data_IF_945122978214
#
_entry.id   IF_945122978214
#
_cell.length_a   1.000
_cell.length_b   1.000
_cell.length_c   1.000
_cell.angle_alpha   90.00
_cell.angle_beta   90.00
_cell.angle_gamma   90.00
#
_symmetry.space_group_name_H-M   'P 1'
#
loop_
_entity.id
_entity.type
_entity.pdbx_description
1 polymer ?
#
# COMPACT_ATOMS: atom_id res chain seq x y z
N UNK A 1 -5.71 -6.97 -24.99
CA UNK A 1 -5.14 -7.24 -23.68
C UNK A 1 -3.67 -7.33 -23.49
N UNK A 2 -3.99 -7.26 -21.80
CA UNK A 2 -2.26 -6.25 -21.52
C UNK A 2 -1.65 -7.59 -20.76
N UNK A 3 -0.42 -7.41 -21.15
CA UNK A 3 0.38 -8.41 -20.05
C UNK A 3 0.47 -7.94 -18.70
N UNK A 4 0.04 -9.13 -17.79
CA UNK A 4 0.08 -8.40 -16.15
C UNK A 4 1.54 -9.53 -15.56
N UNK A 5 2.22 -9.36 -14.51
CA UNK A 5 3.21 -9.61 -14.02
C UNK A 5 3.14 -8.90 -12.37
N UNK A 6 4.02 -9.71 -11.88
CA UNK A 6 3.91 -9.54 -10.27
C UNK A 6 5.49 -9.57 -10.18
N UNK A 7 5.80 -8.23 -8.83
CA UNK A 7 6.90 -7.77 -8.77
C UNK A 7 7.12 -8.38 -7.74
N UNK A 8 8.18 -7.67 -6.77
CA UNK A 8 8.52 -7.77 -5.62
C UNK A 8 8.37 -8.59 -4.07
N UNK A 9 7.16 -7.88 -3.97
CA UNK A 9 6.13 -8.78 -3.34
C UNK A 9 5.80 -10.21 -3.24
N UNK A 10 5.78 -11.32 -2.30
CA UNK A 10 5.36 -12.18 -1.95
C UNK A 10 6.68 -13.42 -2.11
N UNK A 11 8.04 -13.09 -2.79
CA UNK A 11 9.23 -13.58 -3.00
C UNK A 11 10.27 -13.86 -1.84
N UNK A 12 9.76 -13.38 -0.83
CA UNK A 12 11.25 -12.56 0.09
C UNK A 12 10.77 -14.52 0.98
N UNK A 13 9.97 -15.22 1.45
CA UNK A 13 9.89 -16.30 2.26
C UNK A 13 11.18 -17.78 1.58
N UNK A 14 10.68 -17.37 0.03
CA UNK A 14 11.44 -18.22 -1.08
C UNK A 14 12.84 -18.31 -1.42
N UNK A 15 13.00 -16.35 -0.99
CA UNK A 15 14.93 -16.38 -1.48
C UNK A 15 15.28 -15.44 0.11
N UNK A 16 15.79 -16.10 1.05
CA UNK A 16 16.00 -15.43 1.82
C UNK A 16 17.04 -14.41 1.71
N UNK A 17 18.33 -14.63 1.04
CA UNK A 17 19.10 -13.77 0.35
C UNK A 17 18.49 -12.61 -0.30
N UNK A 18 17.72 -12.48 -0.96
CA UNK A 18 16.56 -11.10 -0.83
C UNK A 18 15.59 -10.68 -0.54
N UNK A 19 15.34 -11.86 0.85
CA UNK A 19 14.51 -11.24 1.54
C UNK A 19 14.90 -9.67 2.37
N UNK A 20 13.47 -8.82 2.57
CA UNK A 20 13.70 -7.57 2.92
C UNK A 20 14.29 -7.59 4.73
N UNK A 21 15.01 -6.48 5.33
CA UNK A 21 15.91 -6.94 6.36
C UNK A 21 14.69 -5.67 6.58
N UNK A 22 14.58 -5.73 8.55
CA UNK A 22 14.42 -4.55 8.97
C UNK A 22 15.26 -3.66 9.84
N UNK A 23 14.97 -2.72 10.24
CA UNK A 23 16.09 -1.47 10.68
C UNK A 23 17.50 -2.28 11.43
N UNK A 24 16.96 -3.13 12.18
CA UNK A 24 17.69 -4.45 13.07
C UNK A 24 18.28 -5.31 12.41
N UNK A 25 18.55 -5.42 10.87
CA UNK A 25 19.38 -6.28 10.03
C UNK A 25 18.33 -8.03 10.34
N UNK A 26 17.19 -8.27 10.82
CA UNK A 26 16.84 -9.08 10.93
C UNK A 26 15.76 -9.61 9.66
N UNK A 27 15.55 -10.39 9.26
CA UNK A 27 14.86 -10.93 8.41
C UNK A 27 13.45 -10.52 7.93
N UNK A 28 12.66 -9.95 7.30
CA UNK A 28 11.03 -9.62 7.72
C UNK A 28 10.57 -11.00 7.65
N UNK A 29 10.65 -12.41 6.95
CA UNK A 29 10.34 -13.18 7.16
C UNK A 29 10.73 -14.31 8.81
N UNK A 30 10.91 -13.17 9.28
CA UNK A 30 11.68 -13.80 10.67
C UNK A 30 11.15 -13.61 11.87
N UNK A 31 9.99 -11.97 11.77
CA UNK A 31 9.59 -11.40 12.28
C UNK A 31 8.58 -12.19 13.04
N UNK A 32 7.82 -11.72 14.86
CA UNK A 32 6.72 -12.52 15.17
C UNK A 32 5.37 -12.20 14.31
N UNK A 33 4.12 -13.11 14.01
CA UNK A 33 3.25 -13.33 13.30
C UNK A 33 2.33 -12.03 14.22
N UNK A 34 1.85 -11.11 13.26
CA UNK A 34 0.80 -9.90 13.48
C UNK A 34 -0.44 -10.65 13.29
N UNK A 35 -1.60 -10.93 14.01
CA UNK A 35 -2.70 -11.63 14.54
C UNK A 35 -3.44 -11.27 12.89
N UNK A 36 -3.39 -10.28 12.65
CA UNK A 36 -4.62 -9.47 11.59
C UNK A 36 -3.85 -9.05 9.96
N UNK A 37 -2.68 -9.14 9.97
CA UNK A 37 -1.53 -8.94 8.95
C UNK A 37 -1.87 -9.71 7.43
N UNK A 38 -3.15 -10.14 7.04
CA UNK A 38 -2.98 -11.27 5.70
C UNK A 38 -2.09 -11.28 5.10
N UNK A 39 -1.55 -10.26 4.50
CA UNK A 39 -0.44 -10.44 3.59
C UNK A 39 0.91 -10.61 4.34
N UNK A 40 0.84 -10.70 5.64
CA UNK A 40 2.63 -11.09 6.77
C UNK A 40 3.02 -12.15 5.45
N UNK A 41 2.44 -13.23 5.24
CA UNK A 41 3.07 -14.34 4.38
C UNK A 41 3.42 -13.50 3.34
N UNK A 42 3.49 -12.61 2.16
CA UNK A 42 3.82 -12.50 1.20
C UNK A 42 5.25 -11.41 1.28
N UNK A 43 5.97 -11.55 2.00
CA UNK A 43 7.34 -10.91 2.29
C UNK A 43 7.90 -10.29 0.92
N UNK A 44 7.87 -9.20 0.94
CA UNK A 44 8.79 -8.69 -0.32
C UNK A 44 9.77 -9.43 -0.46
N UNK A 45 10.30 -9.46 -1.32
CA UNK A 45 12.12 -9.26 -2.09
C UNK A 45 12.29 -7.62 -1.70
N UNK A 46 13.70 -7.81 -1.31
CA UNK A 46 14.52 -6.19 -1.23
C UNK A 46 13.92 -5.70 -2.67
N UNK A 47 13.57 -4.29 -2.84
CA UNK A 47 13.88 -3.50 -4.36
C UNK A 47 14.66 -2.79 -4.70
N UNK A 48 15.54 -2.61 -3.58
CA UNK A 48 16.70 -1.77 -3.80
C UNK A 48 18.09 -3.26 -4.57
N UNK A 49 17.56 -4.18 -4.72
CA UNK A 49 18.28 -5.12 -5.33
C UNK A 49 18.42 -4.87 -6.91
N UNK A 50 19.69 -4.15 -7.25
CA UNK A 50 19.24 -3.71 -8.77
C UNK A 50 19.69 -4.96 -9.57
N UNK A 51 20.38 -6.34 -9.73
CA UNK A 51 20.09 -7.12 -10.67
C UNK A 51 18.79 -7.64 -10.59
N UNK A 52 17.92 -7.84 -9.69
CA UNK A 52 16.75 -8.31 -9.84
C UNK A 52 15.23 -7.26 -9.99
N UNK A 53 15.77 -6.04 -10.18
CA UNK A 53 14.76 -5.05 -10.80
C UNK A 53 15.34 -5.00 -12.48
N UNK A 54 16.50 -5.19 -12.86
CA UNK A 54 17.14 -5.03 -14.07
C UNK A 54 16.90 -6.63 -15.13
N UNK A 55 16.66 -7.90 -14.32
CA UNK A 55 15.92 -8.52 -14.81
C UNK A 55 14.29 -9.03 -14.74
N UNK A 56 13.41 -8.01 -13.75
CA UNK A 56 12.20 -8.06 -14.50
C UNK A 56 12.15 -6.49 -15.62
N UNK A 57 12.85 -6.02 -15.37
CA UNK A 57 13.06 -4.70 -16.51
C UNK A 57 13.41 -5.67 -18.07
N UNK A 58 14.14 -6.28 -18.35
CA UNK A 58 14.26 -7.48 -19.28
C UNK A 58 13.41 -8.36 -19.84
N UNK A 59 12.80 -8.87 -18.20
CA UNK A 59 11.33 -9.73 -19.14
C UNK A 59 10.69 -8.71 -19.62
N UNK A 60 10.03 -7.46 -19.41
CA UNK A 60 9.50 -6.95 -19.51
C UNK A 60 9.41 -6.43 -21.23
N UNK A 61 10.70 -5.74 -21.58
CA UNK A 61 11.32 -5.62 -22.74
C UNK A 61 10.56 -6.69 -23.45
N UNK A 62 11.29 -7.87 -23.06
CA UNK A 62 11.50 -9.26 -24.10
C UNK A 62 10.34 -9.55 -24.39
N UNK A 63 8.98 -9.64 -23.44
CA UNK A 63 7.37 -9.63 -24.08
C UNK A 63 6.98 -8.82 -24.38
N UNK A 64 7.10 -7.00 -24.61
CA UNK A 64 6.82 -6.86 -25.27
C UNK A 64 7.67 -6.58 -26.73
N UNK A 65 8.67 -6.70 -27.01
CA UNK A 65 9.43 -7.32 -28.16
C UNK A 65 8.50 -8.09 -28.87
N UNK A 66 8.61 -9.72 -28.02
CA UNK A 66 7.70 -10.99 -29.03
C UNK A 66 6.48 -11.01 -29.16
N UNK A 67 5.72 -10.34 -27.82
CA UNK A 67 3.90 -10.56 -28.35
C UNK A 67 3.62 -9.72 -28.23
N UNK A 68 2.53 -9.70 -29.15
CA UNK A 68 1.53 -8.52 -29.29
C UNK A 68 0.33 -7.85 -28.71
N UNK A 69 1.01 -7.74 -27.14
CA UNK A 69 0.10 -7.07 -25.99
C UNK A 69 0.26 -5.44 -26.52
N UNK A 70 -0.94 -5.00 -26.13
CA UNK A 70 -1.39 -3.67 -26.44
C UNK A 70 -0.65 -2.78 -25.06
N UNK A 71 -0.59 -3.30 -23.76
CA UNK A 71 -0.26 -2.74 -22.83
C UNK A 71 0.91 -3.46 -21.98
N UNK A 72 1.16 -2.86 -20.77
CA UNK A 72 1.73 -3.45 -19.45
C UNK A 72 0.84 -3.57 -18.45
N UNK A 73 -0.12 -3.97 -17.56
CA UNK A 73 -0.44 -3.78 -16.48
C UNK A 73 0.39 -4.55 -15.06
N UNK A 74 1.06 -3.58 -14.26
CA UNK A 74 1.96 -4.34 -12.83
C UNK A 74 1.03 -4.46 -11.93
N UNK A 75 1.41 -5.72 -11.46
CA UNK A 75 0.64 -5.73 -10.09
C UNK A 75 2.01 -6.06 -9.36
N UNK A 76 1.78 -5.57 -7.54
CA UNK A 76 2.83 -6.21 -6.78
C UNK A 76 4.28 -5.47 -6.80
N UNK A 77 4.25 -4.84 -8.01
CA UNK A 77 5.70 -3.55 -7.14
C UNK A 77 5.24 -2.94 -6.29
N UNK A 78 5.80 -3.42 -5.37
CA UNK A 78 5.28 -2.47 -3.82
C UNK A 78 6.26 -3.65 -2.89
N UNK A 79 6.07 -2.49 -1.63
CA UNK A 79 6.35 -2.96 -0.22
C UNK A 79 5.10 -4.36 -0.12
N UNK A 80 5.40 -4.74 0.99
CA UNK A 80 3.92 -5.91 1.71
C UNK A 80 3.36 -4.66 2.46
N UNK A 81 1.66 -5.05 2.49
CA UNK A 81 1.01 -4.09 3.01
C UNK A 81 1.24 -3.50 3.98
N UNK A 82 0.72 -2.35 4.61
CA UNK A 82 0.73 -1.92 5.81
C UNK A 82 0.53 -2.46 7.21
N UNK A 83 -0.63 -3.41 7.26
CA UNK A 83 -0.85 -4.34 8.20
C UNK A 83 0.22 -5.19 8.37
N UNK A 84 1.29 -5.86 8.00
CA UNK A 84 2.36 -6.09 8.44
C UNK A 84 3.35 -4.94 9.05
N UNK A 85 3.12 -4.50 10.34
CA UNK A 85 4.08 -3.28 10.32
C UNK A 85 5.23 -3.11 10.27
N UNK A 86 6.08 -4.49 10.88
CA UNK A 86 7.66 -4.62 10.47
C UNK A 86 7.77 -3.83 9.06
N UNK A 87 6.99 -4.30 8.30
CA UNK A 87 7.70 -3.77 6.70
C UNK A 87 7.41 -2.54 6.41
N UNK A 88 7.25 -1.59 7.15
CA UNK A 88 7.17 0.32 6.60
C UNK A 88 8.54 0.51 7.67
N UNK A 89 9.07 -0.76 8.13
CA UNK A 89 10.27 0.04 8.80
C UNK A 89 11.49 -0.70 7.98
N UNK A 90 11.21 -1.84 6.94
CA UNK A 90 11.89 -1.98 6.18
C UNK A 90 12.23 -1.86 5.01
N UNK A 91 13.01 -1.95 3.97
CA UNK A 91 14.58 -2.73 3.72
C UNK A 91 15.64 -1.90 4.13
N UNK A 92 15.45 -2.52 5.69
CA UNK A 92 17.04 -1.69 6.09
C UNK A 92 18.70 -2.71 5.96
N UNK A 93 18.48 -3.27 4.40
CA UNK A 93 19.54 -4.16 4.20
C UNK A 93 20.96 -3.06 3.66
N UNK A 94 22.28 -3.70 3.97
CA UNK A 94 23.61 -3.15 2.89
C UNK A 94 23.31 -2.54 1.66
N UNK A 95 22.42 -3.24 1.09
CA UNK A 95 21.61 -2.47 -0.45
C UNK A 95 21.34 -1.39 -0.30
N UNK A 96 20.48 -1.41 0.55
CA UNK A 96 19.24 -0.28 0.46
C UNK A 96 20.45 1.07 1.31
N UNK A 97 20.97 0.66 2.01
CA UNK A 97 21.64 1.55 2.83
C UNK A 97 22.72 2.42 1.61
N UNK A 98 23.38 1.34 0.77
CA UNK A 98 24.18 1.80 0.14
C UNK A 98 23.45 2.98 -0.79
N UNK A 99 21.87 2.79 -1.71
CA UNK A 99 21.85 3.14 -2.37
C UNK A 99 21.05 4.59 -2.02
N UNK A 100 20.69 4.13 -0.80
CA UNK A 100 20.29 6.02 -0.14
C UNK A 100 21.47 6.65 0.08
N UNK A 101 22.90 6.08 0.11
CA UNK A 101 23.70 7.07 -0.10
C UNK A 101 23.89 7.56 -1.31
N UNK A 102 24.25 7.03 -1.95
CA UNK A 102 23.90 7.26 -3.63
C UNK A 102 23.17 8.16 -4.03
N UNK A 103 21.54 7.64 -3.73
CA UNK A 103 21.10 9.33 -3.85
C UNK A 103 20.88 10.01 -2.91
N UNK A 104 21.84 10.42 -2.02
CA UNK A 104 21.72 12.02 -1.13
C UNK A 104 21.35 12.03 0.04
N UNK A 105 20.94 10.36 0.72
CA UNK A 105 19.97 10.67 2.20
C UNK A 105 20.98 10.27 2.91
N UNK A 106 21.09 10.80 3.76
CA UNK A 106 21.63 10.35 5.11
C UNK A 106 20.28 9.62 6.13
N UNK A 107 21.24 8.05 5.37
CA UNK A 107 20.55 7.08 6.07
C UNK A 107 20.71 6.35 7.64
N UNK A 108 21.71 7.21 8.05
CA UNK A 108 21.68 6.51 9.29
C UNK A 108 21.02 7.97 10.03
N UNK A 109 20.42 8.90 9.91
CA UNK A 109 19.63 9.27 10.10
C UNK A 109 18.23 9.04 9.94
N UNK A 110 17.84 8.43 8.83
CA UNK A 110 16.98 7.99 8.81
C UNK A 110 16.93 6.36 9.72
N UNK A 111 17.56 5.80 9.73
CA UNK A 111 17.23 4.66 10.97
C UNK A 111 17.28 5.25 12.23
N UNK A 112 17.69 5.65 12.32
CA UNK A 112 17.35 6.57 14.15
C UNK A 112 16.49 6.99 14.05
N UNK A 113 15.81 7.68 13.45
CA UNK A 113 14.28 8.29 13.24
C UNK A 113 13.41 7.59 13.43
N UNK A 114 13.34 6.37 12.34
CA UNK A 114 12.58 5.28 12.31
C UNK A 114 12.58 4.65 13.74
N UNK A 115 13.97 4.16 14.56
CA UNK A 115 13.84 3.46 15.44
C UNK A 115 13.40 4.05 16.73
N UNK A 116 13.55 5.89 16.52
CA UNK A 116 13.09 6.54 17.53
C UNK A 116 10.87 6.61 17.53
N UNK A 117 10.96 6.29 16.31
CA UNK A 117 9.36 6.73 16.46
C UNK A 117 8.72 5.21 16.59
N UNK A 118 9.44 4.10 15.85
CA UNK A 118 9.05 3.02 16.75
C UNK A 118 9.22 2.67 18.23
N UNK A 119 9.99 2.62 18.86
CA UNK A 119 9.87 3.26 20.25
C UNK A 119 9.29 3.98 21.08
N UNK A 120 8.74 5.28 20.50
CA UNK A 120 7.93 5.93 21.15
C UNK A 120 6.40 5.47 20.63
N UNK A 121 6.28 5.07 20.02
CA UNK A 121 4.97 4.18 19.49
C UNK A 121 4.33 2.81 20.17
N UNK A 122 5.66 1.99 20.69
CA UNK A 122 5.72 0.85 21.51
C UNK A 122 5.30 1.57 22.86
N UNK A 123 5.64 2.65 23.73
CA UNK A 123 5.23 3.05 24.77
C UNK A 123 4.70 4.36 25.14
N UNK A 124 3.60 4.18 24.41
CA UNK A 124 2.80 4.93 24.23
C UNK A 124 1.57 4.45 25.45
N UNK A 125 0.85 5.05 26.97
CA UNK A 125 -0.06 5.06 27.66
C UNK A 125 -1.35 5.00 27.37
N UNK A 126 -2.14 4.21 27.40
CA UNK A 126 -3.45 4.09 27.14
C UNK A 126 -4.17 5.82 26.82
N UNK A 127 -3.58 6.50 28.18
CA UNK A 127 -4.44 7.36 28.57
C UNK A 127 -4.14 8.78 27.57
N UNK A 128 -2.92 8.50 27.29
CA UNK A 128 -2.00 9.12 26.01
C UNK A 128 -2.78 8.46 24.38
N UNK A 129 -3.39 7.74 24.51
CA UNK A 129 -4.16 7.19 23.35
C UNK A 129 -5.38 7.85 23.25
N UNK A 130 -6.07 7.39 24.76
CA UNK A 130 -7.23 7.98 24.49
C UNK A 130 -7.76 9.84 24.33
N UNK A 131 -6.82 10.60 24.75
CA UNK A 131 -6.32 11.65 24.58
C UNK A 131 -6.66 12.44 23.29
N UNK A 132 -5.52 11.48 22.53
CA UNK A 132 -5.32 11.85 21.35
C UNK A 132 -6.41 11.88 20.74
N UNK A 133 -7.30 10.45 20.32
CA UNK A 133 -8.68 10.34 19.69
C UNK A 133 -9.31 11.08 20.43
N UNK A 134 -10.01 11.52 21.34
CA UNK A 134 -11.42 12.47 21.92
C UNK A 134 -10.62 14.02 21.34
N UNK A 135 -9.52 14.68 21.35
CA UNK A 135 -8.90 15.57 20.59
C UNK A 135 -8.70 15.80 19.10
N UNK A 136 -8.96 14.54 19.09
CA UNK A 136 -9.31 14.44 17.49
C UNK A 136 -7.52 14.86 16.68
N UNK A 137 -6.18 14.71 17.19
CA UNK A 137 -5.28 14.41 16.72
C UNK A 137 -5.30 13.73 15.03
N UNK A 138 -4.91 14.52 14.40
CA UNK A 138 -4.48 14.10 12.87
C UNK A 138 -2.99 13.83 12.53
N UNK A 139 -2.85 12.85 11.86
CA UNK A 139 -1.31 12.36 10.96
C UNK A 139 -0.18 13.15 11.07
N UNK A 140 -0.34 15.09 11.39
CA UNK A 140 0.54 16.65 11.08
C UNK A 140 0.92 16.45 12.80
N UNK A 141 -0.42 16.42 13.95
CA UNK A 141 -0.06 16.49 15.04
C UNK A 141 0.44 15.40 15.71
N UNK A 142 0.49 14.06 14.94
CA UNK A 142 1.42 13.21 15.44
C UNK A 142 3.28 13.24 15.37
N UNK A 143 3.01 14.34 14.18
CA UNK A 143 4.58 14.99 14.39
C UNK A 143 5.26 15.68 15.04
N UNK A 144 4.32 16.77 15.84
CA UNK A 144 4.30 17.66 17.03
C UNK A 144 4.39 16.32 18.31
N UNK A 145 3.53 15.58 18.29
CA UNK A 145 3.39 15.11 19.81
C UNK A 145 4.02 13.94 19.69
N UNK A 146 4.62 12.97 18.35
CA UNK A 146 5.16 11.98 18.68
C UNK A 146 6.99 12.14 18.52
N UNK A 147 6.97 13.64 18.17
CA UNK A 147 8.19 14.05 17.16
C UNK A 147 8.67 13.22 16.24
N UNK A 148 7.96 13.25 15.08
CA UNK A 148 8.16 13.50 13.77
C UNK A 148 9.11 14.05 13.14
N UNK A 149 11.01 14.06 13.34
CA UNK A 149 11.93 14.56 12.39
C UNK A 149 11.73 14.22 10.60
N UNK A 150 12.53 14.65 9.93
CA UNK A 150 12.80 15.20 8.97
C UNK A 150 13.15 13.70 8.00
N UNK A 151 13.63 12.77 9.12
CA UNK A 151 14.18 11.45 8.67
C UNK A 151 13.19 10.22 8.66
N UNK A 152 12.16 10.54 9.29
CA UNK A 152 11.06 9.66 9.28
C UNK A 152 10.31 9.92 7.93
N UNK A 153 10.42 11.15 7.69
CA UNK A 153 9.61 11.71 6.46
C UNK A 153 10.56 11.42 5.00
N UNK A 154 11.83 11.71 5.06
CA UNK A 154 13.04 10.73 4.21
C UNK A 154 12.93 9.46 4.01
N UNK A 155 12.65 8.99 4.75
CA UNK A 155 12.96 7.88 4.81
C UNK A 155 11.20 6.58 3.74
N UNK A 156 10.18 7.23 4.28
CA UNK A 156 9.46 6.74 2.99
C UNK A 156 9.50 7.80 1.61
N UNK A 157 10.15 9.02 1.97
CA UNK A 157 10.62 9.28 0.25
C UNK A 157 11.47 8.80 -0.36
N UNK A 158 12.62 7.68 0.38
CA UNK A 158 13.85 7.14 -0.10
C UNK A 158 12.36 5.67 -0.28
N UNK A 159 11.74 4.99 -0.03
CA UNK A 159 11.35 3.97 -0.12
C UNK A 159 10.50 4.13 -1.68
N UNK A 160 9.74 5.53 -1.30
CA UNK A 160 9.04 5.21 -2.68
C UNK A 160 10.05 5.63 -4.15
N UNK A 161 10.61 6.55 -3.89
CA UNK A 161 12.09 6.61 -4.87
C UNK A 161 12.25 5.82 -5.62
N UNK A 162 12.37 4.25 -4.68
CA UNK A 162 13.09 3.14 -4.81
C UNK A 162 12.07 2.26 -6.02
N UNK A 163 10.84 2.85 -5.82
CA UNK A 163 9.33 1.38 -6.31
C UNK A 163 9.34 2.53 -7.83
N UNK A 164 9.01 3.66 -8.09
CA UNK A 164 9.15 4.59 -8.62
C UNK A 164 10.04 4.67 -9.94
N UNK A 165 11.48 4.83 -9.25
CA UNK A 165 12.04 4.70 -10.15
C UNK A 165 12.23 3.36 -11.14
N UNK A 166 12.42 2.56 -10.39
CA UNK A 166 12.44 1.04 -10.89
C UNK A 166 11.11 1.05 -11.88
N UNK A 167 9.69 1.20 -11.88
CA UNK A 167 8.38 1.58 -12.66
C UNK A 167 8.60 2.41 -13.73
N UNK A 168 9.42 3.37 -13.42
CA UNK A 168 9.85 4.40 -14.33
C UNK A 168 10.78 3.90 -15.86
N UNK A 169 12.14 2.87 -14.91
CA UNK A 169 12.47 2.58 -16.27
C UNK A 169 12.27 0.96 -16.85
N UNK A 170 11.11 0.38 -16.12
CA UNK A 170 10.13 -0.39 -16.92
C UNK A 170 9.54 -0.12 -18.12
N UNK A 171 8.66 0.79 -17.84
CA UNK A 171 8.16 2.00 -18.90
C UNK A 171 9.31 2.23 -19.67
N UNK A 172 9.76 2.82 -19.78
CA UNK A 172 11.42 3.06 -20.30
C UNK A 172 11.69 1.94 -21.57
N UNK A 173 11.73 1.04 -20.94
CA UNK A 173 12.03 -0.43 -21.70
C UNK A 173 11.06 -1.09 -22.33
N UNK A 174 10.08 -1.07 -21.76
CA UNK A 174 8.29 -1.82 -22.53
C UNK A 174 8.48 -1.20 -23.80
N UNK A 175 8.85 0.42 -23.74
CA UNK A 175 8.35 1.50 -24.81
C UNK A 175 9.71 1.25 -26.02
N UNK A 176 10.68 0.91 -25.35
CA UNK A 176 11.99 0.84 -26.49
C UNK A 176 12.22 -0.22 -27.07
N UNK A 177 11.19 -1.42 -26.67
CA UNK A 177 10.99 -2.89 -27.49
C UNK A 177 10.52 -2.63 -28.39
N UNK A 178 9.52 -2.11 -28.74
CA UNK A 178 8.42 -2.55 -29.34
C UNK A 178 7.93 -1.33 -30.25
N UNK A 179 8.03 -1.18 -31.71
CA UNK A 179 7.99 -0.50 -32.56
C UNK A 179 6.32 -0.01 -32.65
N UNK A 180 5.22 -0.41 -31.87
CA UNK A 180 4.29 -0.15 -31.35
C UNK A 180 3.81 0.78 -30.49
N UNK A 181 2.66 1.82 -30.26
CA UNK A 181 2.31 1.82 -29.02
C UNK A 181 1.90 0.87 -27.99
N UNK A 182 2.07 0.97 -26.92
CA UNK A 182 1.82 0.24 -25.52
C UNK A 182 1.61 1.17 -24.41
N UNK A 183 0.67 0.86 -23.92
CA UNK A 183 0.21 1.43 -22.72
C UNK A 183 0.84 0.55 -21.20
N UNK A 184 1.33 1.67 -20.94
CA UNK A 184 2.01 0.81 -19.24
C UNK A 184 1.78 1.88 -18.05
N UNK A 185 0.90 0.88 -16.96
CA UNK A 185 0.65 1.39 -15.76
C UNK A 185 0.98 0.19 -14.48
N UNK A 186 0.67 0.22 -13.51
CA UNK A 186 0.44 -0.63 -12.87
C UNK A 186 -0.34 0.09 -11.69
N UNK A 187 -0.85 -1.37 -10.76
CA UNK A 187 -2.49 -1.36 -9.81
C UNK A 187 -1.48 -0.26 -8.92
N UNK A 188 -2.21 0.61 -7.84
CA UNK A 188 -1.10 1.22 -7.57
C UNK A 188 -2.49 1.28 -5.63
N UNK A 189 -1.88 0.96 -4.85
CA UNK A 189 -2.20 0.48 -3.59
C UNK A 189 -3.18 1.73 -3.25
N UNK A 190 -4.45 1.71 -2.19
CA UNK A 190 -5.46 2.71 -2.05
C UNK A 190 -4.66 3.91 -1.30
N UNK A 191 -4.98 5.22 -2.04
CA UNK A 191 -4.39 6.83 -1.67
C UNK A 191 -3.90 7.02 -0.46
N UNK A 192 -4.24 6.46 0.54
CA UNK A 192 -4.17 6.55 1.80
C UNK A 192 -3.10 5.91 2.47
N UNK A 193 -2.91 4.59 1.48
CA UNK A 193 -1.77 3.83 2.47
C UNK A 193 -0.69 3.28 0.96
N UNK A 194 -0.95 4.22 -0.18
CA UNK A 194 -0.04 4.29 -1.43
C UNK A 194 1.42 4.14 -1.09
N UNK A 195 1.55 5.41 -0.17
CA UNK A 195 2.80 5.93 0.63
C UNK A 195 3.70 5.02 1.40
N UNK A 196 2.95 3.90 1.96
CA UNK A 196 3.36 3.16 3.56
C UNK A 196 4.13 1.66 2.52
N UNK A 197 3.59 1.64 1.45
CA UNK A 197 3.92 0.70 0.07
C UNK A 197 5.19 1.12 -0.44
N UNK A 198 5.71 2.30 -0.41
CA UNK A 198 6.35 2.82 -1.73
C UNK A 198 5.94 3.15 -2.91
N UNK A 199 4.33 3.50 -2.94
CA UNK A 199 3.96 4.04 -4.51
C UNK A 199 3.66 5.68 -3.88
N UNK A 200 3.76 6.41 -5.19
CA UNK A 200 2.94 7.70 -5.21
C UNK A 200 2.31 8.14 -6.15
N UNK A 201 1.15 8.23 -5.87
CA UNK A 201 0.48 9.02 -7.02
C UNK A 201 1.14 10.29 -8.15
N UNK A 202 1.40 11.05 -7.38
CA UNK A 202 2.28 12.50 -8.10
C UNK A 202 3.49 11.88 -8.76
N UNK A 203 4.42 10.94 -8.45
CA UNK A 203 5.49 10.19 -9.36
C UNK A 203 4.84 9.43 -10.39
N UNK A 204 4.09 8.78 -10.28
CA UNK A 204 3.10 8.10 -11.08
C UNK A 204 2.58 8.83 -12.40
N UNK A 205 2.45 9.96 -12.31
CA UNK A 205 2.01 10.59 -13.67
C UNK A 205 3.34 10.76 -14.08
N UNK A 206 4.39 10.88 -13.31
CA UNK A 206 5.75 11.26 -14.79
C UNK A 206 5.78 9.64 -15.29
N UNK A 207 5.33 8.86 -15.45
CA UNK A 207 5.88 7.91 -16.02
C UNK A 207 4.55 6.68 -16.66
N UNK A 208 3.61 6.71 -15.66
CA UNK A 208 2.28 5.56 -16.06
C UNK A 208 1.87 6.73 -17.36
N UNK A 209 1.18 5.52 -18.42
CA UNK A 209 -0.16 6.12 -18.84
C UNK A 209 -1.50 5.79 -18.83
N UNK A 210 -1.82 5.82 -17.24
CA UNK A 210 -2.83 5.53 -16.69
C UNK A 210 -2.80 5.34 -15.46
N UNK A 211 -3.25 5.92 -14.23
CA UNK A 211 -3.73 5.44 -13.40
C UNK A 211 -4.50 4.50 -12.70
N UNK A 212 -4.24 3.48 -12.25
CA UNK A 212 -4.98 2.04 -11.68
C UNK A 212 -5.19 2.28 -10.05
N UNK A 213 -5.82 3.13 -9.19
CA UNK A 213 -6.05 3.17 -7.86
C UNK A 213 -6.91 1.35 -7.14
N UNK A 214 -5.95 0.36 -7.06
CA UNK A 214 -6.33 -0.61 -6.03
C UNK A 214 -7.15 -1.02 -5.35
N UNK A 215 -8.48 -0.80 -5.99
CA UNK A 215 -9.79 -0.12 -4.65
C UNK A 215 -10.32 -1.59 -3.92
N UNK A 216 -9.92 -3.01 -4.53
CA UNK A 216 -11.21 -3.78 -4.93
C UNK A 216 -10.52 -5.00 -3.52
N UNK A 217 -9.75 -4.69 -2.84
CA UNK A 217 -8.87 -5.61 -1.72
C UNK A 217 -9.24 -4.81 -0.75
N UNK A 218 -10.84 -3.84 -0.04
CA UNK A 218 -10.85 -3.02 0.86
C UNK A 218 -10.50 -4.37 2.51
N UNK A 219 -11.11 -5.33 2.32
CA UNK A 219 -10.87 -6.53 3.39
C UNK A 219 -9.19 -6.46 3.59
N UNK A 220 -8.09 -6.79 3.10
CA UNK A 220 -6.58 -6.70 2.73
C UNK A 220 -6.14 -5.64 3.10
N UNK A 221 -6.39 -4.70 2.71
CA UNK A 221 -5.27 -3.13 2.61
C UNK A 221 -6.09 -2.46 3.85
N UNK A 222 -7.17 -2.03 3.73
CA UNK A 222 -7.90 -1.22 4.86
C UNK A 222 -8.38 -1.85 6.09
N UNK A 223 -8.85 -2.75 6.48
CA UNK A 223 -9.44 -3.33 7.34
C UNK A 223 -8.57 -4.10 8.41
N UNK A 224 -7.55 -4.98 7.60
CA UNK A 224 -6.49 -5.88 8.06
C UNK A 224 -5.45 -4.79 8.45
N UNK A 225 -5.28 -3.48 7.98
CA UNK A 225 -4.28 -2.22 8.35
C UNK A 225 -4.87 -2.03 9.57
N UNK A 226 -6.26 -1.84 9.90
CA UNK A 226 -7.58 -1.39 11.41
C UNK A 226 -6.68 -2.06 12.35
N UNK A 227 -7.04 -3.08 12.03
CA UNK A 227 -7.43 -4.72 13.02
C UNK A 227 -5.59 -5.08 13.55
N UNK A 228 -5.08 -4.68 12.62
CA UNK A 228 -3.43 -4.89 13.07
C UNK A 228 -2.92 -4.21 14.43
N UNK A 229 -3.24 -2.69 13.76
CA UNK A 229 -2.93 -2.05 14.75
C UNK A 229 -3.23 -1.43 16.17
N UNK A 230 -4.76 -1.67 15.53
CA UNK A 230 -5.36 -1.62 17.13
C UNK A 230 -5.14 -2.79 17.99
N UNK A 231 -4.97 -4.09 17.50
CA UNK A 231 -4.44 -4.99 18.29
C UNK A 231 -3.24 -5.09 18.84
N UNK A 232 -1.94 -4.53 17.60
CA UNK A 232 -0.95 -4.14 18.45
C UNK A 232 -0.47 -3.10 19.54
N UNK A 233 -1.24 -1.78 19.52
CA UNK A 233 -1.58 -0.69 20.56
C UNK A 233 -2.20 -1.42 21.79
N UNK A 234 -3.32 -2.52 21.93
CA UNK A 234 -3.93 -3.18 22.64
C UNK A 234 -2.75 -3.70 23.72
N UNK A 235 -1.81 -4.85 22.62
CA UNK A 235 -0.91 -5.49 23.19
C UNK A 235 0.42 -4.69 24.01
N UNK A 236 0.60 -3.91 23.54
CA UNK A 236 1.82 -2.89 24.20
C UNK A 236 1.52 -2.05 25.32
N UNK A 237 0.31 -1.43 25.40
CA UNK A 237 -0.84 -1.00 26.19
C UNK A 237 -1.62 -1.54 27.06
N UNK A 238 -0.12 -1.49 28.33
CA UNK A 238 -1.46 -2.14 29.28
C UNK A 238 -2.86 -1.18 29.63
N UNK A 239 -3.93 -1.93 29.50
CA UNK A 239 -5.51 -1.72 29.86
C UNK A 239 -5.52 -0.44 29.02
N UNK A 240 -5.45 -0.32 27.51
CA UNK A 240 -6.32 0.14 26.50
C UNK A 240 -7.20 -0.65 25.96
N UNK A 241 -8.45 0.21 25.53
CA UNK A 241 -9.50 -0.99 25.32
C UNK A 241 -9.68 -0.72 23.68
N UNK A 242 -10.12 -1.84 23.26
CA UNK A 242 -10.46 -1.93 21.54
C UNK A 242 -10.65 -1.00 20.39
N UNK A 243 -11.73 -0.29 21.50
CA UNK A 243 -12.78 0.95 21.37
C UNK A 243 -11.60 2.03 21.26
N UNK A 244 -11.22 2.31 21.80
CA UNK A 244 -10.22 3.39 21.93
C UNK A 244 -9.06 3.34 20.62
N UNK A 245 -8.58 2.12 20.85
CA UNK A 245 -7.48 2.29 19.46
C UNK A 245 -7.71 1.95 18.41
N UNK A 246 -8.72 1.48 17.82
CA UNK A 246 -9.82 1.53 16.66
C UNK A 246 -10.38 2.60 16.31
N UNK A 247 -10.77 3.98 17.26
CA UNK A 247 -11.11 4.53 16.97
C UNK A 247 -9.82 6.25 16.54
N UNK A 248 -8.52 5.65 17.38
CA UNK A 248 -7.39 6.35 17.34
C UNK A 248 -6.90 6.31 15.57
N UNK A 249 -6.92 4.65 15.33
CA UNK A 249 -6.35 4.10 14.18
C UNK A 249 -7.45 4.70 13.17
N UNK A 250 -8.46 4.43 13.04
CA UNK A 250 -9.53 5.24 12.16
C UNK A 250 -9.28 7.19 11.78
N UNK A 251 -9.15 7.21 13.33
CA UNK A 251 -8.47 8.59 12.64
C UNK A 251 -7.04 9.34 12.59
N UNK A 252 -6.31 8.59 12.61
CA UNK A 252 -4.68 8.62 12.04
C UNK A 252 -5.12 8.49 10.91
N UNK A 253 -5.66 7.58 9.60
CA UNK A 253 -5.89 7.66 8.41
C UNK A 253 -7.13 8.33 8.12
N UNK A 254 -7.82 8.95 9.06
CA UNK A 254 -8.94 9.86 8.15
C UNK A 254 -10.10 8.79 7.88
N UNK A 255 -10.82 8.17 8.52
CA UNK A 255 -11.64 7.35 8.57
C UNK A 255 -13.01 7.07 9.54
N UNK A 256 -12.61 7.83 10.85
CA UNK A 256 -12.94 8.49 11.85
C UNK A 256 -14.43 9.07 11.69
N UNK A 257 -14.68 9.22 10.30
CA UNK A 257 -16.18 9.38 10.00
C UNK A 257 -16.83 9.08 9.35
N UNK A 258 -16.86 7.40 9.20
CA UNK A 258 -17.01 6.30 8.52
C UNK A 258 -17.76 5.63 9.83
N UNK A 259 -19.12 4.84 9.40
CA UNK A 259 -19.72 3.84 10.25
C UNK A 259 -18.67 2.64 10.53
N UNK A 260 -17.47 2.86 11.21
CA UNK A 260 -16.75 1.41 11.46
C UNK A 260 -16.97 0.66 12.43
N UNK A 261 -16.56 -0.76 12.82
CA UNK A 261 -16.70 -1.29 13.72
C UNK A 261 -15.79 -1.28 14.78
N UNK A 262 -16.31 -0.85 16.41
CA UNK A 262 -15.54 -0.54 17.46
C UNK A 262 -15.06 -2.11 18.31
N UNK A 263 -14.87 -2.86 17.84
CA UNK A 263 -14.41 -4.00 18.53
C UNK A 263 -13.47 -5.18 17.22
N UNK A 264 -12.61 -5.82 17.36
CA UNK A 264 -11.65 -6.76 16.52
C UNK A 264 -12.55 -7.32 15.96
N UNK A 265 -13.41 -8.28 16.58
CA UNK A 265 -14.42 -9.27 16.08
C UNK A 265 -15.22 -9.11 15.39
N UNK A 266 -15.52 -7.55 15.25
CA UNK A 266 -17.06 -7.31 14.42
C UNK A 266 -15.83 -6.78 12.87
N UNK A 267 -14.72 -6.97 12.94
CA UNK A 267 -14.32 -6.46 11.42
C UNK A 267 -14.19 -7.87 10.98
N UNK A 268 -14.42 -9.09 11.20
CA UNK A 268 -14.72 -10.53 10.66
C UNK A 268 -13.11 -10.71 9.70
N UNK A 269 -12.02 -10.40 10.06
CA UNK A 269 -11.10 -11.06 9.13
C UNK A 269 -10.57 -12.45 9.11
N UNK A 270 -10.97 -12.89 10.05
CA UNK A 270 -10.89 -14.64 10.03
C UNK A 270 -12.05 -15.34 8.91
N UNK A 271 -12.79 -14.38 7.98
CA UNK A 271 -13.62 -15.24 7.05
C UNK A 271 -13.41 -14.77 5.72
N UNK A 272 -13.15 -15.17 4.54
CA UNK A 272 -12.92 -14.96 3.62
C UNK A 272 -13.54 -14.06 2.99
N UNK A 273 -13.33 -12.69 2.20
CA UNK A 273 -13.90 -11.77 1.79
C UNK A 273 -14.94 -11.00 2.64
N UNK A 274 -14.54 -10.86 3.70
CA UNK A 274 -15.51 -10.45 5.00
C UNK A 274 -15.37 -8.72 5.20
N UNK A 275 -14.51 -8.65 3.79
CA UNK A 275 -15.40 -6.87 3.61
C UNK A 275 -16.28 -6.81 3.10
N UNK A 276 -17.15 -7.95 2.47
CA UNK A 276 -18.69 -7.94 1.87
C UNK A 276 -19.67 -7.72 3.15
N UNK A 277 -19.15 -7.81 4.47
CA UNK A 277 -19.88 -8.23 5.39
C UNK A 277 -19.75 -6.57 6.19
N UNK A 278 -18.80 -5.75 5.72
CA UNK A 278 -18.59 -4.47 6.69
C UNK A 278 -19.77 -3.49 5.55
N UNK A 279 -20.83 -2.89 6.55
CA UNK A 279 -21.24 -1.74 6.31
C UNK A 279 -20.55 -0.66 5.44
N UNK A 280 -19.53 -0.39 5.88
CA UNK A 280 -18.95 0.59 5.72
C UNK A 280 -18.18 0.60 4.17
N UNK A 281 -18.52 -0.32 3.24
CA UNK A 281 -17.57 -0.82 2.16
C UNK A 281 -17.78 0.10 1.82
N UNK A 282 -19.40 0.16 0.82
CA UNK A 282 -19.24 1.35 -0.14
C UNK A 282 -18.33 2.93 0.25
N UNK A 283 -18.85 3.49 1.62
CA UNK A 283 -18.28 4.79 1.83
C UNK A 283 -16.49 4.71 2.14
N UNK A 284 -15.70 3.46 2.43
CA UNK A 284 -14.66 3.05 2.27
C UNK A 284 -14.13 3.19 1.22
N UNK A 285 -14.66 2.63 -0.11
CA UNK A 285 -14.35 3.04 -1.63
C UNK A 285 -14.18 3.71 -1.91
N UNK A 286 -15.83 4.78 -1.87
CA UNK A 286 -15.74 5.99 -2.78
C UNK A 286 -15.11 7.22 -1.64
N UNK A 287 -14.44 6.92 -0.46
CA UNK A 287 -13.55 8.26 -0.16
C UNK A 287 -11.89 8.09 -0.80
N UNK A 288 -11.29 6.69 -0.76
CA UNK A 288 -10.56 6.33 -1.51
C UNK A 288 -10.99 6.38 -2.87
N UNK A 289 -11.44 6.65 -3.80
CA UNK A 289 -11.97 7.01 -5.20
C UNK A 289 -11.84 8.67 -5.09
N UNK A 290 -12.41 9.44 -4.22
CA UNK A 290 -12.07 11.01 -4.03
C UNK A 290 -10.94 11.38 -3.81
N UNK A 291 -10.02 10.74 -3.02
CA UNK A 291 -8.76 10.67 -2.76
C UNK A 291 -7.60 10.57 -3.92
N UNK A 292 -8.34 9.26 -5.06
CA UNK A 292 -7.35 8.72 -6.11
C UNK A 292 -7.94 9.81 -7.33
N UNK A 293 -8.86 10.30 -7.35
CA UNK A 293 -9.31 11.69 -8.22
C UNK A 293 -8.71 13.11 -7.91
N UNK A 294 -8.69 13.12 -7.03
CA UNK A 294 -7.64 14.31 -5.83
C UNK A 294 -6.04 14.54 -6.28
N UNK A 295 -5.47 12.96 -6.50
CA UNK A 295 -4.22 12.87 -6.66
C UNK A 295 -3.99 12.84 -7.95
N UNK A 296 -4.97 12.33 -8.66
CA UNK A 296 -5.03 12.56 -10.66
C UNK A 296 -4.76 13.95 -10.97
N UNK A 297 -3.92 14.47 -11.57
CA UNK A 297 -4.24 15.74 -12.38
C UNK A 297 -5.04 15.97 -13.49
N UNK A 298 -5.59 14.79 -14.04
CA UNK A 298 -6.29 14.96 -15.19
C UNK A 298 -5.02 14.18 -16.71
N UNK A 299 -4.34 14.58 -16.01
CA UNK A 299 -3.12 15.00 -17.41
C UNK A 299 -3.06 13.08 -18.06
N UNK A 300 -3.50 12.50 -17.49
CA UNK A 300 -3.63 11.01 -17.57
C UNK A 300 -4.67 10.28 -17.60
N UNK A 301 -5.50 8.88 -18.13
CA UNK A 301 -6.60 8.93 -17.57
C UNK A 301 -6.48 7.63 -16.55
N UNK A 302 -7.79 7.57 -15.29
CA UNK A 302 -7.97 6.87 -14.37
C UNK A 302 -8.74 5.79 -14.33
N UNK A 303 -8.13 4.84 -13.94
CA UNK A 303 -9.36 3.79 -13.98
C UNK A 303 -9.30 2.48 -12.60
N UNK A 304 -9.82 3.27 -11.87
CA UNK A 304 -9.78 2.79 -10.53
C UNK A 304 -10.12 0.82 -10.23
N UNK A 305 -9.44 -0.11 -9.76
CA UNK A 305 -9.99 -1.10 -9.50
C UNK A 305 -10.89 -1.89 -9.04
N UNK A 306 -12.19 -2.06 -9.14
CA UNK A 306 -13.35 -2.48 -8.44
C UNK A 306 -13.46 -4.06 -8.06
N UNK A 307 -13.84 -4.23 -6.83
CA UNK A 307 -14.11 -6.20 -7.03
C UNK A 307 -15.51 -6.20 -7.28
N UNK A 308 -15.67 -6.66 -9.05
CA UNK A 308 -16.51 -7.76 -9.43
C UNK A 308 -16.45 -9.21 -9.15
N UNK A 309 -15.54 -9.83 -8.53
CA UNK A 309 -15.91 -11.17 -7.80
C UNK A 309 -17.11 -11.62 -7.10
N UNK A 310 -16.94 -10.69 -5.87
CA UNK A 310 -18.10 -10.97 -5.16
C UNK A 310 -18.73 -9.93 -4.37
N UNK A 311 -18.21 -8.74 -4.90
CA UNK A 311 -19.26 -7.65 -4.24
C UNK A 311 -20.60 -7.83 -4.64
N UNK A 312 -21.70 -7.21 -3.64
CA UNK A 312 -23.12 -7.19 -4.59
C UNK A 312 -22.87 -5.81 -5.79
N UNK A 313 -23.84 -6.81 -6.75
CA UNK A 313 -23.99 -5.84 -7.82
C UNK A 313 -24.47 -4.84 -7.33
N UNK A 314 -25.32 -3.94 -6.81
CA UNK A 314 -25.72 -3.06 -5.75
C UNK A 314 -24.51 -1.92 -5.89
N UNK A 315 -23.73 -2.52 -5.00
CA UNK A 315 -23.02 -1.69 -4.25
C UNK A 315 -21.55 -1.49 -5.87
N UNK A 316 -21.36 -2.46 -6.41
CA UNK A 316 -20.21 -2.18 -7.48
C UNK A 316 -20.73 -1.05 -8.45
N UNK A 317 -22.32 -0.97 -8.80
CA UNK A 317 -23.28 -0.25 -9.95
C UNK A 317 -23.06 1.11 -8.96
N UNK A 318 -23.24 1.70 -8.06
CA UNK A 318 -23.08 2.85 -7.23
C UNK A 318 -21.25 3.34 -7.57
N UNK A 319 -21.19 2.37 -7.06
CA UNK A 319 -19.52 2.93 -7.09
C UNK A 319 -19.33 3.15 -8.79
N UNK A 320 -19.36 2.49 -9.84
CA UNK A 320 -19.94 3.15 -11.14
C UNK A 320 -20.32 3.90 -11.53
N UNK A 321 -21.18 4.75 -10.59
CA UNK A 321 -21.56 6.17 -10.97
C UNK A 321 -20.72 7.14 -9.86
N UNK A 322 -20.15 6.65 -9.23
CA UNK A 322 -19.65 7.74 -8.14
C UNK A 322 -18.77 7.50 -8.95
N UNK A 323 -17.37 7.29 -9.52
CA UNK A 323 -16.34 7.09 -10.35
C UNK A 323 -16.44 8.04 -11.47
N UNK A 324 -17.49 7.79 -11.97
CA UNK A 324 -17.88 8.72 -13.13
C UNK A 324 -18.26 10.06 -12.59
N UNK A 325 -18.91 10.35 -11.57
CA UNK A 325 -19.08 11.42 -11.34
C UNK A 325 -18.28 12.53 -11.15
N UNK A 326 -17.02 11.59 -10.24
CA UNK A 326 -15.87 12.55 -10.06
C UNK A 326 -14.82 12.58 -11.15
N UNK A 327 -15.26 11.99 -12.23
CA UNK A 327 -15.03 12.27 -13.71
C UNK A 327 -13.24 11.03 -13.38
N UNK A 328 -13.96 9.78 -13.18
CA UNK A 328 -12.72 8.55 -13.58
C UNK A 328 -13.28 7.91 -15.11
N UNK A 329 -12.15 8.10 -15.88
CA UNK A 329 -12.22 7.51 -17.56
C UNK A 329 -12.73 6.39 -17.46
N UNK A 330 -12.74 5.52 -16.81
CA UNK A 330 -13.62 4.03 -16.67
C UNK A 330 -13.13 3.59 -15.10
N UNK A 331 -13.54 2.06 -15.25
CA UNK A 331 -13.11 1.17 -13.91
C UNK A 331 -12.61 0.00 -14.66
N UNK A 332 -12.02 -0.17 -13.94
CA UNK A 332 -11.34 -1.75 -14.28
C UNK A 332 -11.69 -3.26 -13.39
N UNK A 333 -12.59 -4.53 -13.65
CA UNK A 333 -12.94 -5.06 -12.16
C UNK A 333 -12.15 -5.90 -12.13
N UNK A 334 -11.81 -6.15 -11.00
CA UNK A 334 -10.90 -7.67 -10.12
C UNK A 334 -11.97 -8.66 -10.45
N UNK A 335 -11.91 -9.53 -11.95
CA UNK A 335 -13.24 -10.51 -11.80
C UNK A 335 -14.29 -10.19 -11.94
N UNK A 336 -15.49 -10.89 -12.24
CA UNK A 336 -16.87 -10.08 -12.94
C UNK A 336 -18.09 -10.82 -11.97
N UNK A 337 -17.74 -12.23 -11.55
CA UNK A 337 -18.51 -13.31 -11.33
C UNK A 337 -19.78 -12.73 -10.17
N UNK A 338 -20.03 -11.92 -9.95
CA UNK A 338 -20.92 -11.21 -9.15
C UNK A 338 -22.25 -10.73 -10.29
N UNK A 339 -21.40 -10.11 -11.03
CA UNK A 339 -22.13 -8.76 -12.24
C UNK A 339 -22.41 -9.90 -13.39
N UNK A 340 -21.91 -10.83 -13.98
CA UNK A 340 -22.23 -11.32 -15.17
C UNK A 340 -22.96 -13.05 -14.52
N UNK A 341 -23.89 -13.64 -14.89
CA UNK A 341 -24.71 -14.47 -14.82
C UNK A 341 -24.07 -15.60 -15.96
N UNK A 342 -23.32 -16.71 -15.76
CA UNK A 342 -23.25 -17.57 -17.06
C UNK A 342 -24.35 -18.52 -17.10
#
# INVERSE_FOLDING_TARGET
VWFCTGGWHGGGRGCPELCMTDMHHKRMSEVPLMRYAIEQDSVALCPGNEPMSDWFRTVIAEVMATYPFEGVDLTHFRYTAPAFLHNLFGCGCPRCEALAQRQGYDFDHMRRSVLSFWDRLQNLDAKAIRDAGDRGLGLMDLSEWLGLDAGLSQWFEFRAGVINGHLRSFKEAAHASADRPIMFGSDTFPPTFARLVGHSYKASMSWADYTSPLLSHVGVFVLSTFATYADILCQWTDGLAEEDALRFVYRLFGYDHLDLPLRLEDIGIETPDFENNTKALYDIVELELHRARLYNTGEIPSYPVIKGATWSPDIVRRLIDAAEKMGHEGIIFQGTDSLVKW
#
